data_IF_115426245323
#
_entry.id   IF_115426245323
#
_cell.length_a   1.000
_cell.length_b   1.000
_cell.length_c   1.000
_cell.angle_alpha   90.00
_cell.angle_beta   90.00
_cell.angle_gamma   90.00
#
_symmetry.space_group_name_H-M   'P 1'
#
loop_
_entity.id
_entity.type
_entity.pdbx_description
1 polymer ?
#
# COMPACT_ATOMS: atom_id res chain seq x y z
N UNK A 1 -21.72 -8.62 -13.04
CA UNK A 1 -20.95 -7.60 -12.71
C UNK A 1 -21.04 -7.70 -10.81
N UNK A 2 -19.97 -7.92 -10.25
CA UNK A 2 -19.83 -8.32 -9.08
C UNK A 2 -19.62 -7.12 -8.60
N UNK A 3 -20.91 -7.29 -7.37
CA UNK A 3 -20.43 -5.74 -5.95
C UNK A 3 -19.38 -6.09 -5.68
N UNK A 4 -18.78 -4.67 -6.32
CA UNK A 4 -17.50 -4.12 -5.30
C UNK A 4 -18.10 -3.86 -4.15
N UNK A 5 -18.60 -4.80 -3.29
CA UNK A 5 -18.72 -4.20 -1.71
C UNK A 5 -17.29 -4.38 -1.12
N UNK A 6 -16.74 -3.15 -1.15
CA UNK A 6 -15.33 -2.71 -0.19
C UNK A 6 -14.54 -1.56 -0.52
N UNK A 7 -13.21 -1.90 -0.09
CA UNK A 7 -12.32 -0.81 -0.08
C UNK A 7 -11.40 -1.04 -1.56
N UNK A 8 -11.39 -0.50 -2.40
CA UNK A 8 -10.12 -0.18 -3.43
C UNK A 8 -8.67 0.28 -3.23
N UNK A 9 -8.48 -0.81 -3.24
CA UNK A 9 -7.05 -0.87 -3.47
C UNK A 9 -6.31 -0.36 -4.66
N UNK A 10 -4.60 0.32 -4.43
CA UNK A 10 -3.86 0.53 -5.45
C UNK A 10 -2.26 0.51 -5.21
N UNK A 11 -1.50 -0.08 -5.88
CA UNK A 11 -0.12 -0.65 -5.71
C UNK A 11 0.74 0.48 -6.82
N UNK A 12 1.69 0.40 -5.48
CA UNK A 12 2.40 1.53 -6.43
C UNK A 12 4.04 0.89 -6.03
N UNK A 13 5.04 0.72 -7.02
CA UNK A 13 5.77 -0.65 -7.71
C UNK A 13 5.23 -1.97 -7.41
N UNK A 14 5.24 -2.09 -8.84
CA UNK A 14 4.93 -3.38 -9.43
C UNK A 14 6.23 -4.72 -9.40
N UNK A 15 7.18 -4.70 -8.67
CA UNK A 15 7.96 -5.79 -8.56
C UNK A 15 7.54 -6.84 -7.51
N UNK A 16 8.69 -7.48 -7.11
CA UNK A 16 8.52 -8.76 -6.24
C UNK A 16 7.16 -8.61 -5.03
N UNK A 17 7.77 -7.69 -4.25
CA UNK A 17 6.64 -7.11 -3.02
C UNK A 17 5.13 -6.85 -3.59
N UNK A 18 5.20 -5.79 -4.59
CA UNK A 18 3.82 -5.68 -5.39
C UNK A 18 3.12 -7.00 -5.37
N UNK A 19 3.61 -7.82 -6.43
CA UNK A 19 2.77 -8.98 -6.68
C UNK A 19 2.25 -9.73 -5.34
N UNK A 20 2.99 -9.90 -4.41
CA UNK A 20 2.39 -10.07 -2.92
C UNK A 20 1.47 -9.60 -2.22
N UNK A 21 1.77 -8.30 -2.24
CA UNK A 21 0.62 -7.02 -1.94
C UNK A 21 -0.58 -7.40 -2.61
N UNK A 22 -0.29 -7.99 -4.20
CA UNK A 22 -1.82 -7.93 -4.94
C UNK A 22 -2.24 -9.39 -4.72
N UNK A 23 -1.55 -10.76 -4.30
CA UNK A 23 -2.33 -11.58 -3.72
C UNK A 23 -3.17 -11.88 -2.50
N UNK A 24 -2.20 -10.80 -1.49
CA UNK A 24 -2.80 -10.53 -0.43
C UNK A 24 -4.32 -10.20 -0.25
N UNK A 25 -4.38 -8.50 -1.20
CA UNK A 25 -5.52 -7.86 -1.52
C UNK A 25 -6.90 -8.85 -2.13
N UNK A 26 -6.15 -9.88 -3.26
CA UNK A 26 -7.41 -10.71 -3.38
C UNK A 26 -7.76 -11.73 -3.22
N UNK A 27 -7.07 -12.13 -2.18
CA UNK A 27 -7.35 -12.75 -0.99
C UNK A 27 -7.94 -12.68 0.96
N UNK A 28 -7.85 -11.43 0.44
CA UNK A 28 -8.94 -10.57 1.58
C UNK A 28 -10.53 -10.52 1.40
N UNK A 29 -11.18 -10.68 2.83
CA UNK A 29 -12.60 -10.09 2.80
C UNK A 29 -12.70 -8.43 2.60
N UNK A 30 -13.04 -7.56 1.89
CA UNK A 30 -13.81 -6.43 1.97
C UNK A 30 -12.63 -5.36 1.32
N UNK A 31 -12.02 -5.97 0.23
CA UNK A 31 -11.01 -5.52 -0.31
C UNK A 31 -10.64 -5.87 -1.71
N UNK A 32 -9.94 -4.63 -2.68
CA UNK A 32 -10.07 -5.64 -4.02
C UNK A 32 -9.08 -4.57 -4.40
N UNK A 33 -8.40 -5.15 -5.92
CA UNK A 33 -7.18 -4.54 -6.41
C UNK A 33 -7.84 -3.64 -7.39
N UNK A 34 -7.77 -2.26 -7.71
CA UNK A 34 -8.18 -1.67 -8.72
C UNK A 34 -7.33 -0.85 -10.05
N UNK A 35 -6.38 -0.84 -9.37
CA UNK A 35 -5.21 -0.17 -10.18
C UNK A 35 -4.17 -0.20 -9.71
N UNK A 36 -2.75 0.15 -10.51
CA UNK A 36 -1.22 -0.34 -10.63
C UNK A 36 -0.55 0.71 -11.20
N UNK A 37 0.37 1.30 -10.32
CA UNK A 37 1.84 2.33 -10.90
C UNK A 37 2.95 1.38 -10.50
N UNK A 38 4.08 1.99 -11.73
CA UNK A 38 5.43 1.61 -11.72
C UNK A 38 5.68 2.86 -12.43
N UNK A 39 6.76 2.92 -12.34
CA UNK A 39 7.89 4.13 -13.50
C UNK A 39 7.98 2.92 -14.30
N UNK A 40 8.36 1.65 -14.20
CA UNK A 40 8.46 0.66 -15.22
C UNK A 40 7.24 -0.22 -16.14
N UNK A 41 6.72 0.89 -16.84
CA UNK A 41 5.82 -0.17 -17.86
C UNK A 41 5.74 -1.49 -17.52
N UNK A 42 6.66 -2.30 -18.30
CA UNK A 42 6.96 -3.45 -18.36
C UNK A 42 6.65 -4.38 -17.03
N UNK A 43 6.64 -3.79 -15.74
CA UNK A 43 6.29 -4.41 -14.34
C UNK A 43 4.91 -4.00 -14.09
N UNK A 44 4.74 -2.74 -14.46
CA UNK A 44 3.36 -2.30 -14.18
C UNK A 44 2.03 -2.89 -15.28
N UNK A 45 2.27 -3.21 -15.96
CA UNK A 45 1.81 -3.23 -17.04
C UNK A 45 1.50 -5.42 -16.44
N UNK A 46 2.51 -5.76 -16.64
CA UNK A 46 3.01 -7.36 -16.30
C UNK A 46 1.64 -7.70 -15.24
N UNK A 47 1.71 -6.89 -14.34
CA UNK A 47 0.71 -7.07 -12.98
C UNK A 47 -0.44 -6.28 -12.86
N UNK A 48 -1.12 -5.82 -13.45
CA UNK A 48 -2.24 -5.37 -14.37
C UNK A 48 -2.67 -6.62 -15.27
N UNK A 49 -2.18 -7.09 -15.86
CA UNK A 49 -2.73 -8.05 -16.71
C UNK A 49 -3.10 -9.35 -15.93
N UNK A 50 -1.90 -10.10 -14.94
CA UNK A 50 -2.37 -10.80 -14.09
C UNK A 50 -3.75 -10.72 -13.42
N UNK A 51 -4.17 -9.48 -12.98
CA UNK A 51 -5.54 -9.16 -12.30
C UNK A 51 -6.20 -8.82 -12.97
N UNK A 52 -6.20 -7.96 -14.16
CA UNK A 52 -7.36 -7.91 -15.24
C UNK A 52 -7.43 -6.42 -14.64
N UNK A 53 -6.74 -5.11 -14.04
CA UNK A 53 -6.93 -4.13 -13.47
C UNK A 53 -6.10 -2.91 -14.95
N UNK A 54 -6.61 -1.79 -14.07
CA UNK A 54 -5.43 -0.78 -14.94
C UNK A 54 -4.42 -0.68 -14.59
N UNK A 55 -3.31 -0.68 -15.46
CA UNK A 55 -1.84 -0.16 -15.34
C UNK A 55 -2.34 1.55 -15.39
N UNK A 56 -0.83 2.33 -14.78
CA UNK A 56 -0.83 3.79 -15.23
C UNK A 56 0.50 4.49 -15.37
N UNK A 57 1.08 5.35 -16.05
CA UNK A 57 2.16 5.55 -16.45
C UNK A 57 2.11 6.98 -15.72
N UNK A 58 1.46 7.65 -15.23
CA UNK A 58 1.41 9.20 -14.46
C UNK A 58 0.82 8.55 -13.27
N UNK A 59 1.18 9.40 -12.64
CA UNK A 59 0.96 8.89 -10.84
C UNK A 59 -0.52 9.70 -10.13
N UNK A 60 -0.54 10.78 -10.77
CA UNK A 60 -1.45 11.71 -10.37
C UNK A 60 -2.97 11.18 -10.73
N UNK A 61 -2.65 10.81 -12.61
CA UNK A 61 -3.91 9.65 -13.26
C UNK A 61 -4.04 8.42 -12.28
N UNK A 62 -2.83 7.66 -11.83
CA UNK A 62 -3.36 6.37 -10.90
C UNK A 62 -3.97 7.04 -9.50
N UNK A 63 -3.50 7.87 -8.71
CA UNK A 63 -4.36 8.89 -7.35
C UNK A 63 -5.91 9.35 -7.74
N UNK A 64 -6.42 9.43 -9.23
CA UNK A 64 -7.19 9.94 -9.53
C UNK A 64 -7.93 8.62 -9.98
N UNK A 65 -7.83 7.50 -9.65
CA UNK A 65 -8.75 6.19 -10.26
C UNK A 65 -9.89 6.95 -9.31
N UNK A 66 -11.05 5.97 -9.97
CA UNK A 66 -12.67 5.97 -9.31
C UNK A 66 -12.31 4.61 -8.57
N UNK A 67 -12.76 5.15 -7.19
CA UNK A 67 -13.06 3.75 -6.43
C UNK A 67 -11.64 3.38 -5.59
N UNK A 68 -10.51 4.11 -5.75
CA UNK A 68 -9.33 3.90 -4.92
C UNK A 68 -9.26 4.64 -3.62
N UNK A 69 -9.29 3.96 -2.57
CA UNK A 69 -9.48 4.22 -1.21
C UNK A 69 -8.22 4.29 -0.79
N UNK A 70 -7.34 3.03 -0.89
CA UNK A 70 -6.06 2.51 -0.49
C UNK A 70 -4.82 2.51 -1.17
N UNK A 71 -3.62 3.31 -1.32
CA UNK A 71 -2.60 3.12 -1.45
C UNK A 71 -1.69 2.25 -0.90
N UNK A 72 -1.21 1.29 -1.51
CA UNK A 72 0.01 -0.08 -1.12
C UNK A 72 0.92 0.96 -2.02
N UNK A 73 2.24 1.34 -0.82
CA UNK A 73 3.37 1.39 -1.59
C UNK A 73 4.75 -0.01 -1.24
N UNK A 74 4.98 -0.36 -2.39
CA UNK A 74 6.20 -1.43 -2.66
C UNK A 74 7.67 -1.15 -3.52
N UNK A 75 7.71 0.18 -3.36
CA UNK A 75 8.68 0.89 -4.00
C UNK A 75 9.99 0.25 -3.55
N UNK A 76 11.35 0.28 -4.04
CA UNK A 76 12.96 0.79 -2.83
C UNK A 76 12.58 1.47 -1.84
N UNK A 77 13.19 1.08 -1.01
CA UNK A 77 13.51 2.02 0.59
C UNK A 77 14.20 3.36 0.12
N UNK A 78 13.68 4.60 0.34
CA UNK A 78 14.62 5.52 0.23
C UNK A 78 13.29 6.51 -0.69
N UNK A 79 12.40 5.81 -1.32
CA UNK A 79 11.29 5.81 -2.32
C UNK A 79 9.70 6.42 -2.12
N UNK A 80 9.48 5.90 -0.59
CA UNK A 80 8.44 5.85 -0.10
C UNK A 80 7.42 7.40 0.14
N UNK A 81 8.61 8.39 0.93
CA UNK A 81 8.01 9.28 1.20
C UNK A 81 7.12 9.92 0.17
N UNK A 82 7.32 9.97 -1.15
CA UNK A 82 6.76 11.12 -2.40
C UNK A 82 5.35 10.12 -2.49
N UNK A 83 5.24 9.05 -3.06
CA UNK A 83 4.14 8.45 -3.19
C UNK A 83 3.09 8.22 -1.80
N UNK A 84 3.56 8.54 -0.30
CA UNK A 84 2.83 8.60 0.57
C UNK A 84 2.07 9.48 0.77
N UNK A 85 2.92 10.76 0.56
CA UNK A 85 2.18 12.08 0.73
C UNK A 85 1.50 12.98 -0.48
N UNK A 86 1.87 12.44 -1.26
CA UNK A 86 0.86 11.86 -2.91
C UNK A 86 -0.51 11.43 -2.76
N UNK A 87 -0.22 10.27 -1.80
CA UNK A 87 -1.63 9.45 -1.90
C UNK A 87 -2.49 10.48 -0.67
N UNK A 88 -1.43 10.82 0.23
CA UNK A 88 -2.57 11.47 1.65
C UNK A 88 -2.89 12.83 1.11
N UNK A 89 -2.11 13.75 0.13
CA UNK A 89 -2.38 14.43 -0.38
C UNK A 89 -3.99 14.28 -1.21
N UNK A 90 -4.07 13.27 -1.82
CA UNK A 90 -5.18 12.66 -2.67
C UNK A 90 -6.77 12.02 -1.80
N UNK A 91 -6.17 12.17 -0.54
CA UNK A 91 -7.11 11.58 0.28
C UNK A 91 -7.41 10.06 0.41
N UNK A 92 -6.29 9.54 0.33
CA UNK A 92 -6.28 8.17 0.05
C UNK A 92 -5.33 7.62 1.49
N UNK A 93 -5.46 6.08 1.77
CA UNK A 93 -5.17 5.78 3.34
C UNK A 93 -3.57 5.20 2.57
N UNK A 94 -3.27 5.04 3.66
CA UNK A 94 -1.55 4.47 2.66
C UNK A 94 -1.12 3.86 4.02
N UNK A 95 -0.86 2.08 3.36
CA UNK A 95 0.01 1.02 3.78
C UNK A 95 1.45 1.23 2.70
N UNK A 96 2.72 1.09 3.90
CA UNK A 96 3.85 1.49 3.15
C UNK A 96 5.07 -0.03 3.78
N UNK A 97 5.49 -0.06 2.76
CA UNK A 97 6.34 -1.10 3.13
C UNK A 97 7.64 -1.28 4.36
N UNK A 98 8.40 -2.12 4.91
CA UNK A 98 9.36 -1.52 5.65
C UNK A 98 10.57 -1.52 5.09
N UNK A 99 11.73 -0.64 5.78
CA UNK A 99 11.14 -0.02 6.61
C UNK A 99 10.13 1.08 6.33
N UNK A 100 9.58 2.14 6.83
CA UNK A 100 8.76 2.82 6.11
C UNK A 100 9.65 3.94 5.68
N UNK A 101 10.69 4.66 5.63
CA UNK A 101 11.34 5.00 5.30
C UNK A 101 13.11 4.87 5.87
N UNK A 102 14.10 5.73 5.02
CA UNK A 102 14.90 6.13 5.59
C UNK A 102 16.03 6.79 6.79
N UNK A 103 15.00 7.50 6.83
CA UNK A 103 15.46 8.75 7.90
C UNK A 103 13.79 9.06 8.54
N UNK A 104 14.23 9.63 9.86
CA UNK A 104 13.10 9.71 11.05
C UNK A 104 12.18 11.08 10.54
N UNK A 105 12.93 11.84 9.78
CA UNK A 105 12.37 13.16 9.57
C UNK A 105 11.79 13.00 8.13
N UNK A 106 11.71 12.10 7.51
CA UNK A 106 10.98 11.66 6.12
C UNK A 106 9.59 10.91 6.68
N UNK A 107 9.97 9.78 7.70
CA UNK A 107 8.99 9.50 8.21
C UNK A 107 7.94 10.78 9.26
N UNK A 108 7.94 11.63 9.74
CA UNK A 108 7.82 12.47 10.53
C UNK A 108 6.98 13.31 9.13
N UNK A 109 7.18 13.61 7.99
CA UNK A 109 7.02 14.46 7.04
C UNK A 109 5.88 13.71 6.90
N UNK A 110 5.79 11.87 6.28
CA UNK A 110 4.31 10.78 6.34
C UNK A 110 3.46 11.38 7.14
N UNK A 111 3.65 11.38 8.32
CA UNK A 111 2.89 11.03 9.52
C UNK A 111 2.13 12.43 9.32
N UNK A 112 3.01 13.44 9.31
CA UNK A 112 2.24 14.81 8.99
C UNK A 112 1.20 14.94 7.82
N UNK A 113 0.98 14.13 7.01
CA UNK A 113 0.95 14.61 5.98
C UNK A 113 -0.57 13.35 5.94
N UNK A 114 -0.38 12.62 6.32
CA UNK A 114 -1.32 11.59 6.94
C UNK A 114 -2.65 12.15 7.59
N UNK A 115 -1.87 12.92 8.74
CA UNK A 115 -2.57 13.53 9.72
C UNK A 115 -3.15 14.16 9.15
N UNK A 116 -2.74 15.59 8.59
CA UNK A 116 -3.10 16.84 7.78
C UNK A 116 -4.48 16.80 6.67
N UNK A 117 -4.31 15.16 6.14
CA UNK A 117 -5.77 15.08 5.51
C UNK A 117 -6.28 14.00 5.62
N UNK A 118 -6.56 13.83 7.32
CA UNK A 118 -7.29 12.67 8.01
C UNK A 118 -7.14 11.32 7.81
N UNK A 119 -6.03 10.86 7.18
CA UNK A 119 -5.79 9.57 6.78
C UNK A 119 -4.97 8.74 7.65
N UNK A 120 -5.23 7.56 7.10
CA UNK A 120 -4.16 6.62 7.78
C UNK A 120 -2.94 6.18 6.90
N UNK A 121 -1.32 6.60 7.80
CA UNK A 121 -0.62 5.57 7.61
C UNK A 121 -0.47 4.95 8.60
N UNK A 122 -0.12 3.32 7.21
CA UNK A 122 0.26 1.89 8.38
C UNK A 122 1.51 1.37 7.55
N UNK A 123 2.22 1.18 8.60
CA UNK A 123 3.73 0.37 8.14
C UNK A 123 3.80 -1.31 8.11
N UNK A 124 4.08 -1.70 6.99
CA UNK A 124 4.05 -3.14 7.42
C UNK A 124 4.95 -4.07 7.76
N UNK A 125 4.68 -4.45 8.98
CA UNK A 125 5.58 -4.55 10.08
C UNK A 125 4.70 -6.66 10.39
N UNK A 126 4.84 -7.40 8.94
CA UNK A 126 3.80 -8.29 8.82
C UNK A 126 4.40 -9.89 9.97
N UNK A 127 5.56 -9.74 10.79
CA UNK A 127 6.35 -10.66 11.23
C UNK A 127 5.70 -10.55 12.64
N UNK A 128 4.73 -9.41 12.86
CA UNK A 128 3.97 -9.32 14.45
C UNK A 128 3.21 -9.87 14.36
N UNK A 129 2.00 -10.49 13.46
CA UNK A 129 1.22 -10.96 13.10
C UNK A 129 1.39 -13.10 12.75
N UNK A 130 2.69 -13.05 13.06
CA UNK A 130 2.60 -14.68 13.27
C UNK A 130 2.49 -15.27 14.66
N UNK A 131 2.06 -16.77 14.30
CA UNK A 131 1.52 -16.91 15.59
C UNK A 131 2.30 -17.37 17.06
N UNK A 132 3.48 -17.49 16.38
CA UNK A 132 4.85 -17.72 17.34
C UNK A 132 5.19 -16.49 17.97
N UNK A 133 4.87 -14.96 17.36
CA UNK A 133 5.53 -14.03 17.66
C UNK A 133 4.19 -13.72 18.95
N UNK A 134 2.69 -14.32 18.58
CA UNK A 134 1.76 -12.94 18.77
C UNK A 134 2.11 -13.98 20.24
N UNK A 135 2.28 -15.74 20.51
CA UNK A 135 2.53 -16.40 21.60
C UNK A 135 2.94 -15.91 22.44
N UNK A 136 4.45 -15.39 21.89
CA UNK A 136 5.58 -15.03 22.89
C UNK A 136 5.36 -13.79 23.30
N UNK A 137 4.32 -12.27 22.70
CA UNK A 137 3.82 -11.35 23.12
C UNK A 137 2.97 -11.40 24.63
N UNK A 138 1.88 -12.68 24.34
CA UNK A 138 1.44 -12.92 25.40
C UNK A 138 1.87 -13.24 26.67
N UNK A 139 2.69 -14.08 26.23
CA UNK A 139 3.52 -14.84 27.73
C UNK A 139 4.34 -13.83 28.20
N UNK A 140 4.69 -12.88 27.83
CA UNK A 140 5.66 -11.39 28.02
C UNK A 140 4.68 -10.46 29.01
N UNK A 141 3.30 -10.55 27.99
CA UNK A 141 2.33 -9.62 29.24
C UNK A 141 1.82 -10.36 29.91
N UNK A 142 1.83 -11.31 30.31
CA UNK A 142 1.31 -12.53 31.23
C UNK A 142 2.11 -12.55 32.70
N UNK A 143 3.64 -11.74 32.23
CA UNK A 143 4.65 -12.09 33.47
C UNK A 143 5.41 -12.89 33.47
#
# INVERSE_FOLDING_TARGET
MTDKSGLGFGIVGCGMIGHFHAKAIQAMQGGHLECVFDLRADASDKLAADYGVKAYSKYEEFLAHPGLNVVTIGTPSGSHLDPAVGAANAGKHVICEKPVEVTLERIDAMIAACKKNGVILAGVHQRRFFDSVREFKKAVDGG
#
